data_IF_197248031106
#
_entry.id   IF_197248031106
#
_cell.length_a   1.000
_cell.length_b   1.000
_cell.length_c   1.000
_cell.angle_alpha   90.00
_cell.angle_beta   90.00
_cell.angle_gamma   90.00
#
_symmetry.space_group_name_H-M   'P 1'
#
loop_
_entity.id
_entity.type
_entity.pdbx_description
1 polymer ?
#
# COMPACT_ATOMS: atom_id res chain seq x y z
N UNK A 1 33.67 30.85 34.98
CA UNK A 1 33.00 29.95 33.06
C UNK A 1 32.40 31.07 32.76
N UNK A 2 33.54 31.21 31.18
CA UNK A 2 32.68 32.43 30.64
C UNK A 2 31.54 31.83 29.13
N UNK A 3 30.94 32.30 29.45
CA UNK A 3 29.44 32.19 28.41
C UNK A 3 30.35 32.85 26.94
N UNK A 4 30.21 31.84 25.89
CA UNK A 4 29.96 32.89 24.64
C UNK A 4 28.85 32.79 23.59
N UNK A 5 28.03 34.54 23.05
CA UNK A 5 27.09 34.65 22.67
C UNK A 5 27.14 34.14 21.43
N UNK A 6 26.12 33.81 20.80
CA UNK A 6 25.70 33.20 19.67
C UNK A 6 25.82 34.47 18.49
N UNK A 7 26.33 34.40 17.26
CA UNK A 7 26.93 35.31 16.46
C UNK A 7 25.80 35.06 15.20
N UNK A 8 25.35 35.73 15.29
CA UNK A 8 24.17 35.72 13.95
C UNK A 8 25.09 35.88 12.31
N UNK A 9 24.56 35.34 11.50
CA UNK A 9 25.34 34.78 9.98
C UNK A 9 24.90 35.71 9.00
N UNK A 10 25.61 36.92 8.97
CA UNK A 10 25.45 37.63 8.02
C UNK A 10 25.77 37.42 6.99
N UNK A 11 24.46 37.27 5.65
CA UNK A 11 24.64 36.58 4.67
C UNK A 11 25.15 38.27 3.70
N UNK A 12 26.45 38.63 3.03
CA UNK A 12 26.83 39.54 2.40
C UNK A 12 26.27 38.93 1.23
N UNK A 13 25.60 39.59 0.54
CA UNK A 13 25.29 39.42 -1.17
C UNK A 13 25.67 40.56 -1.92
N UNK A 14 27.09 40.46 -2.51
CA UNK A 14 27.39 41.68 -3.56
C UNK A 14 27.65 40.98 -4.22
N UNK A 15 27.34 42.10 -5.38
CA UNK A 15 26.83 42.24 -6.99
C UNK A 15 28.15 41.63 -7.94
N UNK A 16 27.76 42.19 -9.16
CA UNK A 16 28.71 41.96 -10.05
C UNK A 16 28.12 41.31 -11.68
N UNK A 17 27.38 41.55 -11.83
CA UNK A 17 27.54 42.24 -12.70
C UNK A 17 27.75 42.27 -14.65
N UNK A 18 27.16 41.77 -15.54
CA UNK A 18 27.22 42.40 -16.95
C UNK A 18 25.87 41.79 -17.84
N UNK A 19 25.53 42.50 -18.68
CA UNK A 19 24.47 42.40 -19.76
C UNK A 19 25.16 42.30 -20.48
N UNK A 20 25.04 42.13 -22.25
CA UNK A 20 23.79 42.80 -22.79
C UNK A 20 22.70 42.09 -23.89
N UNK A 21 21.64 42.89 -23.89
CA UNK A 21 21.26 43.17 -25.49
C UNK A 21 20.10 41.67 -25.97
N UNK A 22 19.12 41.97 -26.31
CA UNK A 22 18.55 42.98 -27.11
C UNK A 22 16.85 42.50 -27.67
N UNK A 23 15.70 43.04 -27.47
CA UNK A 23 14.81 43.17 -28.44
C UNK A 23 13.84 42.06 -28.37
N UNK A 24 12.68 42.10 -28.74
CA UNK A 24 11.58 42.40 -28.69
C UNK A 24 10.01 42.81 -28.46
N UNK A 25 9.74 43.85 -29.30
CA UNK A 25 8.59 44.59 -29.18
C UNK A 25 7.23 43.97 -29.98
N UNK A 26 6.49 44.45 -29.69
CA UNK A 26 4.97 44.61 -30.55
C UNK A 26 4.75 43.80 -31.62
N UNK A 27 3.80 43.78 -32.12
CA UNK A 27 2.22 43.53 -31.48
C UNK A 27 1.15 42.99 -32.39
N UNK A 28 -0.30 42.93 -31.77
CA UNK A 28 -1.22 42.18 -32.92
C UNK A 28 -1.19 42.61 -34.26
N UNK A 29 -2.05 41.46 -34.80
CA UNK A 29 -3.73 41.45 -35.81
C UNK A 29 -4.09 40.26 -36.11
N UNK A 30 -5.03 39.94 -36.58
CA UNK A 30 -6.51 39.50 -37.16
C UNK A 30 -6.21 38.85 -38.45
N UNK A 31 -6.58 37.71 -38.50
CA UNK A 31 -8.56 37.17 -38.90
C UNK A 31 -8.37 35.72 -39.28
N UNK A 32 -9.11 35.43 -40.48
CA UNK A 32 -10.24 34.44 -39.57
C UNK A 32 -11.10 33.39 -41.15
N UNK A 33 -11.88 32.25 -40.76
CA UNK A 33 -12.55 31.78 -41.04
C UNK A 33 -12.45 30.13 -40.37
N UNK A 34 -13.50 29.43 -39.73
CA UNK A 34 -15.09 29.42 -40.58
C UNK A 34 -16.13 28.67 -39.55
N UNK A 35 -17.33 29.50 -39.46
CA UNK A 35 -18.24 28.82 -40.03
C UNK A 35 -19.05 27.52 -40.41
N UNK A 36 -19.75 27.04 -39.88
CA UNK A 36 -20.87 27.12 -39.06
C UNK A 36 -21.64 25.55 -38.73
N UNK A 37 -22.53 25.62 -37.21
CA UNK A 37 -23.46 24.38 -37.17
C UNK A 37 -24.67 25.20 -36.42
N UNK A 38 -26.29 25.60 -36.64
CA UNK A 38 -27.06 26.00 -35.84
C UNK A 38 -27.92 25.41 -34.84
N UNK A 39 -28.29 26.18 -34.41
CA UNK A 39 -29.47 25.33 -33.34
C UNK A 39 -30.92 24.89 -33.57
N UNK A 40 -31.23 24.09 -33.00
CA UNK A 40 -32.65 23.90 -32.47
C UNK A 40 -33.16 23.23 -32.09
N UNK A 41 -33.12 23.73 -31.04
CA UNK A 41 -35.22 23.38 -30.17
C UNK A 41 -36.15 21.83 -29.68
N UNK A 42 -35.68 21.54 -28.74
CA UNK A 42 -36.79 21.22 -27.59
C UNK A 42 -37.69 20.05 -27.92
N UNK A 43 -38.38 18.64 -26.69
CA UNK A 43 -38.42 17.37 -26.80
C UNK A 43 -40.37 17.38 -27.16
N UNK A 44 -40.47 16.67 -27.25
CA UNK A 44 -41.44 15.77 -25.64
C UNK A 44 -41.24 14.01 -25.91
N UNK A 45 -41.89 13.48 -24.41
CA UNK A 45 -41.96 12.10 -23.92
C UNK A 45 -42.27 10.84 -24.42
N UNK A 46 -42.54 9.71 -24.48
CA UNK A 46 -42.94 8.66 -24.41
C UNK A 46 -42.56 7.19 -24.24
N UNK A 47 -43.42 6.39 -23.36
CA UNK A 47 -42.50 5.26 -22.37
C UNK A 47 -42.05 4.06 -23.06
N UNK A 48 -41.42 3.11 -22.31
CA UNK A 48 -41.48 1.64 -22.28
C UNK A 48 -42.26 0.61 -22.59
N UNK A 49 -41.75 -1.18 -23.37
CA UNK A 49 -41.95 -1.34 -22.52
C UNK A 49 -40.23 -2.85 -22.52
N UNK A 50 -40.33 -3.33 -21.77
CA UNK A 50 -39.46 -4.55 -21.34
C UNK A 50 -39.56 -5.84 -21.74
N UNK A 51 -38.39 -6.51 -21.92
CA UNK A 51 -38.20 -7.98 -21.62
C UNK A 51 -37.20 -8.21 -21.75
N UNK A 52 -35.96 -9.13 -20.81
CA UNK A 52 -36.12 -9.88 -19.90
C UNK A 52 -35.04 -11.44 -19.91
N UNK A 53 -33.94 -11.19 -19.16
CA UNK A 53 -33.20 -12.38 -19.26
C UNK A 53 -32.34 -11.93 -17.77
N UNK A 54 -32.89 -13.11 -16.82
CA UNK A 54 -31.71 -12.70 -15.60
C UNK A 54 -30.61 -13.85 -15.85
N UNK A 55 -29.27 -13.18 -15.83
CA UNK A 55 -28.61 -14.07 -15.32
C UNK A 55 -28.22 -14.17 -13.84
N UNK A 56 -28.70 -14.95 -13.06
CA UNK A 56 -28.35 -15.07 -11.45
C UNK A 56 -26.65 -15.10 -11.77
N UNK A 57 -26.45 -13.43 -10.83
CA UNK A 57 -25.05 -13.79 -10.23
C UNK A 57 -25.13 -14.26 -8.93
N UNK A 58 -24.52 -14.63 -8.60
CA UNK A 58 -24.31 -15.54 -7.56
C UNK A 58 -23.19 -14.39 -6.56
N UNK A 59 -24.27 -14.01 -5.09
CA UNK A 59 -24.15 -13.17 -4.70
C UNK A 59 -22.77 -13.17 -3.51
N UNK A 60 -21.79 -12.69 -4.10
CA UNK A 60 -20.68 -12.08 -3.39
C UNK A 60 -21.35 -11.56 -2.02
N UNK A 61 -21.14 -12.16 -0.94
CA UNK A 61 -21.47 -11.34 0.14
C UNK A 61 -20.74 -10.01 0.53
N UNK A 62 -20.81 -9.19 0.19
CA UNK A 62 -20.24 -7.93 0.58
C UNK A 62 -20.16 -8.03 1.84
N UNK A 63 -19.53 -7.81 2.86
CA UNK A 63 -19.23 -7.22 3.88
C UNK A 63 -20.06 -5.93 4.31
N UNK A 64 -20.68 -5.96 5.16
CA UNK A 64 -21.89 -4.99 5.81
C UNK A 64 -21.23 -2.74 5.45
N UNK A 65 -21.45 -2.77 4.47
CA UNK A 65 -21.16 -0.98 4.26
C UNK A 65 -21.41 -0.66 5.76
N UNK A 66 -20.14 -0.38 6.77
CA UNK A 66 -20.44 0.49 7.78
C UNK A 66 -20.40 1.89 7.44
N UNK A 67 -20.93 2.43 8.38
CA UNK A 67 -21.36 4.05 8.66
C UNK A 67 -20.90 4.95 8.01
N UNK A 68 -20.34 5.38 6.50
CA UNK A 68 -19.07 5.89 5.94
C UNK A 68 -18.34 7.23 7.27
N UNK A 69 -17.21 6.78 7.53
CA UNK A 69 -16.43 7.44 8.25
C UNK A 69 -15.33 6.44 8.25
N UNK A 70 -13.99 7.32 9.19
CA UNK A 70 -12.72 6.31 8.95
C UNK A 70 -12.83 5.26 10.43
N UNK A 71 -12.35 3.88 9.79
CA UNK A 71 -12.37 2.81 10.87
C UNK A 71 -11.93 2.85 11.76
N UNK A 72 -13.27 2.45 12.75
CA UNK A 72 -12.45 2.75 14.36
C UNK A 72 -11.08 2.09 14.73
N UNK A 73 -10.41 2.37 15.25
CA UNK A 73 -8.16 2.00 16.02
C UNK A 73 -8.49 0.73 16.10
N UNK A 74 -9.93 0.31 16.84
CA UNK A 74 -9.82 -1.45 17.21
C UNK A 74 -10.12 -1.93 15.98
N UNK A 75 -11.29 -1.70 14.86
CA UNK A 75 -11.26 -2.44 13.82
C UNK A 75 -9.78 -3.00 13.16
N UNK A 76 -9.32 -1.79 12.85
CA UNK A 76 -7.90 -2.24 12.77
C UNK A 76 -7.17 -2.33 13.27
N UNK A 77 -6.96 -2.95 14.41
CA UNK A 77 -6.45 -3.98 15.26
C UNK A 77 -6.91 -5.41 14.86
N UNK A 78 -8.22 -5.47 15.10
CA UNK A 78 -8.25 -6.86 14.63
C UNK A 78 -7.75 -7.34 13.53
N UNK A 79 -7.73 -6.62 12.29
CA UNK A 79 -7.51 -6.96 10.90
C UNK A 79 -6.14 -7.53 11.16
N UNK A 80 -5.14 -7.55 12.17
CA UNK A 80 -3.78 -7.66 12.40
C UNK A 80 -3.81 -8.71 12.49
N UNK A 81 -4.71 -9.53 13.12
CA UNK A 81 -4.32 -11.30 13.56
C UNK A 81 -5.52 -12.06 12.08
N UNK A 82 -6.05 -11.64 10.69
CA UNK A 82 -6.09 -12.49 10.02
C UNK A 82 -5.52 -12.52 8.71
N UNK A 83 -4.56 -12.77 8.93
CA UNK A 83 -3.24 -13.02 7.65
C UNK A 83 -3.57 -14.78 7.14
N UNK A 84 -3.57 -14.85 5.74
CA UNK A 84 -3.96 -16.41 5.22
C UNK A 84 -2.92 -16.56 4.78
N UNK A 85 -1.44 -16.41 4.96
CA UNK A 85 -0.16 -16.94 4.67
C UNK A 85 -0.08 -18.36 5.00
N UNK A 86 -0.24 -19.64 3.56
CA UNK A 86 0.71 -20.40 3.69
C UNK A 86 1.77 -21.24 4.62
N UNK A 87 1.57 -22.04 5.44
CA UNK A 87 2.67 -22.81 5.90
C UNK A 87 4.26 -22.01 5.13
N UNK A 88 5.65 -22.25 5.50
CA UNK A 88 6.75 -22.10 4.98
C UNK A 88 6.98 -23.43 4.18
N UNK A 89 6.67 -24.97 4.01
CA UNK A 89 6.54 -25.67 3.14
C UNK A 89 5.89 -25.53 1.88
N UNK A 90 4.65 -25.15 1.96
CA UNK A 90 3.69 -24.76 0.82
C UNK A 90 4.49 -23.36 -0.25
N UNK A 91 4.93 -22.39 0.60
CA UNK A 91 5.81 -21.23 0.28
C UNK A 91 7.21 -21.86 -0.54
N UNK A 92 7.60 -22.06 -0.38
CA UNK A 92 8.69 -22.94 -1.13
C UNK A 92 8.83 -23.73 -2.22
N UNK A 93 7.14 -24.14 -2.37
CA UNK A 93 6.80 -24.81 -3.50
C UNK A 93 7.04 -24.34 -5.11
N UNK A 94 7.19 -23.04 -5.17
CA UNK A 94 6.51 -22.00 -5.86
C UNK A 94 7.77 -21.23 -5.75
N UNK A 95 8.75 -20.92 -6.56
CA UNK A 95 9.96 -20.02 -7.10
C UNK A 95 9.31 -18.00 -6.45
N UNK A 96 8.46 -18.17 -7.62
CA UNK A 96 8.02 -16.77 -7.50
C UNK A 96 6.52 -16.54 -7.56
N UNK A 97 5.98 -15.15 -6.92
CA UNK A 97 4.58 -15.18 -6.48
C UNK A 97 4.22 -13.96 -7.09
N UNK A 98 3.13 -13.79 -7.98
CA UNK A 98 2.52 -12.42 -8.31
C UNK A 98 2.25 -11.63 -6.94
N UNK A 99 2.27 -9.98 -7.42
CA UNK A 99 1.71 -9.19 -6.35
C UNK A 99 0.14 -9.70 -5.62
N UNK A 100 -0.10 -9.94 -7.00
CA UNK A 100 -1.68 -10.38 -7.22
C UNK A 100 -1.89 -11.47 -5.85
N UNK A 101 -1.13 -12.50 -6.30
CA UNK A 101 -1.48 -13.96 -4.86
C UNK A 101 -0.88 -12.90 -3.37
N UNK A 102 0.29 -12.43 -3.34
CA UNK A 102 0.39 -11.86 -2.20
C UNK A 102 -0.54 -11.21 -1.77
N UNK A 103 -0.89 -9.95 -2.30
CA UNK A 103 -2.01 -9.01 -1.69
C UNK A 103 -3.23 -9.95 -1.12
N UNK A 104 -3.71 -11.11 -1.93
CA UNK A 104 -4.70 -12.00 -1.21
C UNK A 104 -4.14 -12.58 -0.10
N UNK A 105 -3.10 -13.36 -0.43
CA UNK A 105 -2.74 -13.38 1.22
C UNK A 105 -2.89 -12.80 2.67
N UNK A 106 -2.13 -12.03 2.19
CA UNK A 106 -2.41 -10.59 3.26
C UNK A 106 -3.51 -10.09 3.78
N UNK A 107 -4.65 -10.43 2.59
CA UNK A 107 -5.65 -9.80 2.34
C UNK A 107 -5.70 -8.05 2.43
N UNK A 108 -4.92 -7.26 1.69
CA UNK A 108 -4.12 -6.08 1.82
C UNK A 108 -4.14 -5.73 0.44
N UNK A 109 -4.75 -4.56 0.28
CA UNK A 109 -4.27 -3.43 -1.43
C UNK A 109 -2.99 -3.95 -2.06
N UNK A 110 -2.97 -4.15 -3.15
CA UNK A 110 -1.76 -4.64 -3.91
C UNK A 110 -0.77 -2.85 -3.63
N UNK A 111 -1.21 -1.95 -4.12
CA UNK A 111 -0.97 -0.89 -3.91
C UNK A 111 -0.28 -0.66 -2.28
N UNK A 112 -0.46 -1.10 -1.57
CA UNK A 112 0.24 -0.70 0.02
C UNK A 112 1.65 -1.75 -0.09
N UNK A 113 1.48 -3.23 -0.82
CA UNK A 113 2.40 -3.98 -0.79
C UNK A 113 3.31 -3.24 -2.00
N UNK A 114 3.13 -2.38 -3.10
CA UNK A 114 4.22 -1.85 -3.80
C UNK A 114 4.47 -0.76 -2.84
N UNK A 115 3.74 -0.07 -2.08
CA UNK A 115 4.47 0.94 -1.13
C UNK A 115 5.47 0.41 -0.57
N UNK A 116 5.38 -0.90 0.43
CA UNK A 116 6.06 -1.43 1.45
C UNK A 116 7.52 -1.72 0.99
N UNK A 117 7.66 -2.24 -0.39
CA UNK A 117 9.01 -2.38 -1.33
C UNK A 117 9.74 -1.41 -1.32
N UNK A 118 8.88 -0.38 -1.75
CA UNK A 118 10.00 1.28 -1.61
C UNK A 118 10.30 1.41 -0.13
N UNK A 119 9.66 1.51 0.78
CA UNK A 119 10.77 1.50 1.99
C UNK A 119 11.40 0.72 3.18
N UNK A 120 11.39 -0.78 2.25
CA UNK A 120 11.93 -2.00 3.01
C UNK A 120 12.85 -2.12 2.02
N UNK A 121 14.26 -2.01 1.99
CA UNK A 121 15.39 -2.11 1.42
C UNK A 121 15.57 -3.82 1.13
N UNK A 122 15.06 -4.55 2.48
CA UNK A 122 15.04 -6.10 2.54
C UNK A 122 14.47 -6.75 1.23
N UNK A 123 13.16 -6.08 1.23
CA UNK A 123 12.15 -6.55 -0.33
C UNK A 123 12.86 -6.37 -1.62
N UNK A 124 13.10 -7.38 -2.24
CA UNK A 124 13.88 -7.14 -3.39
C UNK A 124 13.10 -7.88 -4.77
N UNK A 125 11.83 -7.77 -5.14
CA UNK A 125 10.95 -7.99 -6.02
C UNK A 125 11.60 -7.73 -7.61
N UNK A 126 11.59 -9.06 -7.68
CA UNK A 126 11.98 -8.71 -9.16
C UNK A 126 11.06 -7.78 -10.26
N UNK A 127 11.34 -7.40 -11.11
CA UNK A 127 10.71 -6.53 -11.86
C UNK A 127 10.75 -7.26 -13.11
N UNK A 128 9.63 -7.24 -14.08
CA UNK A 128 9.86 -7.73 -15.75
C UNK A 128 9.44 -6.41 -16.30
N UNK A 129 9.99 -6.53 -17.78
CA UNK A 129 10.23 -5.61 -18.56
C UNK A 129 9.04 -4.71 -18.60
N UNK A 130 7.56 -5.21 -18.47
CA UNK A 130 6.49 -4.42 -18.44
C UNK A 130 5.99 -3.70 -16.92
N UNK A 131 7.04 -3.73 -16.00
CA UNK A 131 6.79 -3.33 -15.08
C UNK A 131 5.82 -4.42 -13.82
N UNK A 132 5.46 -5.90 -14.22
CA UNK A 132 5.14 -6.21 -13.27
C UNK A 132 6.06 -7.02 -11.94
N UNK A 133 5.51 -7.24 -11.02
CA UNK A 133 6.62 -7.57 -9.48
C UNK A 133 5.92 -9.17 -9.05
N UNK A 134 7.22 -9.33 -9.06
CA UNK A 134 7.65 -11.03 -8.75
C UNK A 134 8.06 -11.14 -7.63
N UNK A 135 7.82 -11.72 -6.42
CA UNK A 135 8.18 -11.65 -4.82
C UNK A 135 8.43 -13.66 -5.01
N UNK A 136 9.69 -13.58 -4.29
CA UNK A 136 10.50 -14.78 -3.72
C UNK A 136 9.57 -15.37 -2.31
N UNK A 137 9.91 -16.66 -1.85
CA UNK A 137 8.86 -17.02 -0.79
C UNK A 137 9.66 -16.44 0.38
N UNK A 138 10.95 -15.75 0.28
CA UNK A 138 11.96 -15.28 1.43
C UNK A 138 11.56 -13.65 1.42
N UNK A 139 11.28 -12.95 0.42
CA UNK A 139 10.48 -11.81 0.25
C UNK A 139 9.06 -11.79 0.72
N UNK A 140 8.07 -12.92 0.91
CA UNK A 140 6.80 -13.08 1.62
C UNK A 140 7.43 -13.58 2.56
N UNK A 141 7.87 -13.87 3.31
CA UNK A 141 8.87 -14.41 4.91
C UNK A 141 8.36 -13.03 5.44
N UNK A 142 9.97 -12.08 5.01
CA UNK A 142 10.24 -10.62 5.33
C UNK A 142 8.73 -9.74 4.85
N UNK A 143 7.50 -10.19 4.60
CA UNK A 143 6.59 -9.18 4.61
C UNK A 143 5.64 -9.73 5.19
N UNK A 144 5.55 -11.09 5.82
CA UNK A 144 4.82 -11.23 7.21
C UNK A 144 5.72 -10.78 8.80
N UNK A 145 7.19 -10.51 8.35
CA UNK A 145 8.08 -10.05 9.64
C UNK A 145 7.24 -8.02 9.71
N UNK A 146 7.45 -7.58 8.62
CA UNK A 146 7.11 -5.91 8.24
C UNK A 146 5.17 -6.04 8.92
N UNK A 147 5.06 -7.16 8.26
CA UNK A 147 3.03 -6.67 8.68
C UNK A 147 3.01 -6.84 10.43
N UNK A 148 3.72 -8.12 11.23
CA UNK A 148 3.62 -7.90 12.31
C UNK A 148 3.89 -6.78 13.09
N UNK A 149 5.22 -6.03 12.46
CA UNK A 149 5.74 -5.00 13.18
C UNK A 149 4.46 -3.71 13.23
N UNK A 150 4.45 -3.74 11.50
CA UNK A 150 3.27 -2.19 11.56
C UNK A 150 1.86 -2.57 12.32
N UNK A 151 1.07 -3.50 12.14
CA UNK A 151 0.16 -4.08 12.85
C UNK A 151 -0.22 -4.66 13.69
N UNK A 152 0.69 -5.65 14.75
CA UNK A 152 0.72 -5.86 15.78
C UNK A 152 1.01 -5.10 17.13
N UNK A 153 2.26 -5.05 16.78
CA UNK A 153 3.29 -3.91 17.79
C UNK A 153 3.18 -2.16 17.02
N UNK A 154 2.32 -2.14 16.54
CA UNK A 154 2.10 -0.49 15.98
C UNK A 154 3.50 -0.09 15.76
N UNK A 155 4.50 -0.25 15.03
CA UNK A 155 5.53 0.67 14.81
C UNK A 155 5.22 1.57 13.59
N UNK A 156 5.82 2.62 13.42
CA UNK A 156 5.74 3.70 11.91
C UNK A 156 6.98 2.76 10.71
N UNK A 157 6.20 3.17 9.96
CA UNK A 157 6.95 2.42 9.04
C UNK A 157 8.43 2.88 9.17
N UNK A 158 9.42 4.06 9.61
CA UNK A 158 10.08 4.68 9.36
C UNK A 158 10.96 3.60 10.85
N UNK A 159 10.29 3.35 12.22
CA UNK A 159 10.45 2.47 13.18
C UNK A 159 10.52 1.26 12.76
N UNK A 160 9.81 0.67 11.61
CA UNK A 160 10.34 -0.84 11.23
C UNK A 160 11.60 -1.05 10.54
N UNK A 161 11.77 0.13 9.43
CA UNK A 161 12.60 0.28 9.38
C UNK A 161 14.25 -0.12 9.83
N UNK A 162 14.25 0.82 10.88
CA UNK A 162 15.15 1.06 11.55
C UNK A 162 15.07 -0.10 12.94
N UNK A 163 13.81 -0.27 12.71
CA UNK A 163 14.37 -1.35 13.92
C UNK A 163 14.63 -2.98 13.01
N UNK A 164 14.19 -3.51 11.78
CA UNK A 164 15.50 -4.32 11.02
C UNK A 164 16.39 -4.27 11.24
N UNK A 165 17.02 -2.37 10.43
CA UNK A 165 18.92 -2.54 10.46
C UNK A 165 19.22 -2.23 11.53
N UNK A 166 18.55 -2.32 12.91
CA UNK A 166 19.29 -2.73 13.75
C UNK A 166 19.28 -3.67 14.28
N UNK A 167 18.38 -4.57 14.12
CA UNK A 167 18.27 -5.56 14.69
C UNK A 167 18.53 -7.36 13.69
N UNK A 168 19.68 -7.62 13.35
CA UNK A 168 19.99 -8.50 12.55
C UNK A 168 19.28 -9.69 12.96
N UNK A 169 19.42 -9.90 14.15
CA UNK A 169 18.37 -11.18 15.02
C UNK A 169 17.13 -11.32 14.91
N UNK A 170 16.66 -10.04 14.41
CA UNK A 170 14.75 -9.82 14.53
C UNK A 170 14.33 -11.05 13.99
N UNK A 171 14.99 -11.75 12.81
CA UNK A 171 14.34 -12.74 12.33
C UNK A 171 14.51 -13.88 12.93
N UNK A 172 15.18 -14.18 13.89
CA UNK A 172 15.64 -15.67 14.93
C UNK A 172 14.14 -15.56 15.66
N UNK A 173 14.39 -14.16 16.09
CA UNK A 173 13.26 -13.98 17.52
C UNK A 173 12.34 -14.28 16.52
N UNK A 174 11.68 -14.20 16.18
CA UNK A 174 10.11 -14.02 15.09
C UNK A 174 10.14 -15.35 14.92
N UNK A 175 10.95 -16.46 14.23
CA UNK A 175 10.83 -17.43 14.08
C UNK A 175 10.09 -18.18 14.92
N UNK A 176 11.55 -17.96 15.92
CA UNK A 176 10.28 -18.32 17.50
C UNK A 176 9.26 -18.32 18.47
N UNK A 177 8.87 -16.58 17.94
CA UNK A 177 7.60 -16.41 18.43
C UNK A 177 6.66 -17.09 17.69
N UNK A 178 6.96 -17.41 16.25
CA UNK A 178 5.81 -18.18 15.60
C UNK A 178 5.75 -19.39 15.85
N UNK A 179 6.71 -19.94 15.87
CA UNK A 179 6.77 -21.87 16.94
C UNK A 179 5.90 -21.65 18.11
N UNK A 180 6.65 -20.60 19.05
CA UNK A 180 5.66 -21.29 20.09
C UNK A 180 4.53 -20.51 20.35
N UNK A 181 3.59 -19.62 19.27
CA UNK A 181 2.43 -19.31 18.73
C UNK A 181 1.87 -20.49 18.61
N UNK A 182 2.83 -21.46 17.34
CA UNK A 182 1.71 -22.60 16.70
C UNK A 182 1.64 -23.57 17.77
N UNK A 183 2.73 -23.76 18.72
CA UNK A 183 2.68 -24.77 20.18
C UNK A 183 1.81 -24.36 20.97
N UNK A 184 1.24 -23.08 21.37
CA UNK A 184 0.18 -22.74 21.84
C UNK A 184 -1.04 -23.28 21.62
N UNK A 185 -1.76 -22.71 19.76
CA UNK A 185 -2.40 -22.90 19.41
C UNK A 185 -3.11 -24.79 19.71
N UNK A 186 -1.61 -24.94 19.20
CA UNK A 186 -2.47 -26.83 19.24
C UNK A 186 -2.79 -27.06 21.04
N UNK A 187 -1.73 -26.77 21.80
CA UNK A 187 -1.96 -27.22 23.07
C UNK A 187 -3.63 -26.65 23.33
N UNK A 188 -3.93 -25.89 23.07
CA UNK A 188 -5.24 -24.66 23.05
C UNK A 188 -6.31 -26.08 22.51
N UNK A 189 -6.14 -26.63 21.10
CA UNK A 189 -7.07 -27.52 20.48
C UNK A 189 -7.57 -28.93 20.73
N UNK A 190 -6.10 -29.01 22.15
CA UNK A 190 -5.84 -30.63 22.91
C UNK A 190 -6.93 -29.77 23.52
N UNK A 191 -6.38 -28.88 24.49
CA UNK A 191 -7.50 -28.73 25.33
C UNK A 191 -8.68 -28.87 25.24
N UNK A 192 -9.19 -27.98 24.42
CA UNK A 192 -10.71 -27.77 24.17
C UNK A 192 -11.13 -28.74 23.65
N UNK A 193 -10.65 -30.47 23.04
CA UNK A 193 -11.10 -31.70 22.45
C UNK A 193 -11.16 -32.22 23.70
N UNK A 194 -10.63 -32.24 24.72
CA UNK A 194 -10.35 -33.23 26.02
C UNK A 194 -11.58 -32.51 26.73
N UNK A 195 -12.11 -30.94 26.98
CA UNK A 195 -13.05 -30.72 27.64
C UNK A 195 -14.44 -30.64 26.74
N UNK A 196 -14.81 -31.39 25.47
CA UNK A 196 -15.76 -31.93 25.31
C UNK A 196 -16.36 -32.74 25.96
N UNK A 197 -17.69 -32.60 26.69
CA UNK A 197 -18.57 -33.50 27.26
C UNK A 197 -18.40 -35.21 26.63
#
# INVERSE_FOLDING_TARGET
>A
MRKKPLTQISFAFEDLGAAPDEKNEQLLDQAPAEVQSVETVVPPSTPSPSIGVRSIRKKEEKSPVGKRGRKSMREMANRANQIQVPPDEELFKKQYYTIGEVAKMFQENQSLIRYWESEFDILQPKKNKKGDRYFRPVDVKNLVLIYDLLRRRKFTIEGARDFLKKNKKAEDKFTLIQSLQQLRSFLIEIRSNLQKP
#
